data_IF_822532315453
#
_entry.id   IF_822532315453
#
_cell.length_a   1.000
_cell.length_b   1.000
_cell.length_c   1.000
_cell.angle_alpha   90.00
_cell.angle_beta   90.00
_cell.angle_gamma   90.00
#
_symmetry.space_group_name_H-M   'P 1'
#
loop_
_entity.id
_entity.type
_entity.pdbx_description
1 polymer ?
#
# COMPACT_ATOMS: atom_id res chain seq x y z
N UNK A 1 -48.72 -14.25 14.78
CA UNK A 1 -47.62 -13.77 15.14
C UNK A 1 -46.57 -13.91 14.62
N UNK A 2 -45.70 -12.97 14.76
CA UNK A 2 -44.17 -12.96 13.45
C UNK A 2 -43.36 -14.07 13.78
N UNK A 3 -42.45 -14.42 13.13
CA UNK A 3 -41.89 -15.73 13.32
C UNK A 3 -40.58 -15.02 14.15
N UNK A 4 -40.37 -15.89 14.92
CA UNK A 4 -38.91 -15.75 16.09
C UNK A 4 -38.07 -16.10 14.61
N UNK A 5 -36.94 -14.86 14.90
CA UNK A 5 -35.77 -15.59 13.89
C UNK A 5 -34.96 -15.88 15.09
N UNK A 6 -34.34 -16.85 14.11
CA UNK A 6 -32.89 -17.54 14.86
C UNK A 6 -31.84 -16.20 15.41
N UNK A 7 -31.36 -16.33 16.11
CA UNK A 7 -29.80 -16.10 16.93
C UNK A 7 -28.64 -15.97 15.78
N UNK A 8 -28.20 -15.02 15.65
CA UNK A 8 -26.85 -14.86 14.64
C UNK A 8 -26.05 -15.66 15.91
N UNK A 9 -25.39 -17.04 14.98
CA UNK A 9 -24.51 -18.34 16.08
C UNK A 9 -23.23 -17.42 16.23
N UNK A 10 -22.64 -18.16 17.49
CA UNK A 10 -21.06 -17.37 17.67
C UNK A 10 -20.30 -17.31 17.04
N UNK A 11 -19.76 -15.83 17.11
CA UNK A 11 -18.77 -15.16 16.32
C UNK A 11 -17.75 -15.35 17.17
N UNK A 12 -16.64 -16.36 16.54
CA UNK A 12 -15.04 -16.26 17.26
C UNK A 12 -14.46 -15.05 17.04
N UNK A 13 -14.36 -14.60 18.28
CA UNK A 13 -13.30 -12.88 18.10
C UNK A 13 -11.65 -13.27 17.24
N UNK A 14 -11.48 -14.58 17.27
CA UNK A 14 -9.93 -15.16 16.44
C UNK A 14 -9.85 -15.11 15.66
N UNK A 15 -10.95 -15.03 14.56
CA UNK A 15 -11.03 -14.66 12.92
C UNK A 15 -10.54 -13.57 12.33
N UNK A 16 -8.88 -13.88 12.48
CA UNK A 16 -8.25 -12.74 11.85
C UNK A 16 -8.64 -12.63 10.17
N UNK A 17 -9.14 -11.78 9.78
CA UNK A 17 -9.26 -11.96 8.03
C UNK A 17 -8.29 -11.80 7.15
N UNK A 18 -7.56 -12.32 6.06
CA UNK A 18 -6.56 -11.49 5.23
C UNK A 18 -5.35 -12.39 5.75
N UNK A 19 -4.88 -13.30 6.29
CA UNK A 19 -3.85 -14.21 6.47
C UNK A 19 -3.51 -14.50 4.82
N UNK A 20 -2.42 -14.09 4.31
CA UNK A 20 -1.52 -14.17 3.49
C UNK A 20 -1.29 -15.79 3.09
N UNK A 21 -1.27 -16.42 2.28
CA UNK A 21 -0.03 -17.80 1.91
C UNK A 21 1.12 -16.93 2.30
N UNK A 22 2.01 -17.73 3.02
CA UNK A 22 3.37 -17.88 3.04
C UNK A 22 4.29 -17.73 1.57
N UNK A 23 4.87 -17.00 2.01
CA UNK A 23 6.23 -17.64 0.53
C UNK A 23 6.36 -18.95 0.40
N UNK A 24 6.38 -20.02 1.73
CA UNK A 24 7.01 -21.57 1.72
C UNK A 24 5.70 -22.04 1.16
N UNK A 25 4.49 -21.43 1.67
CA UNK A 25 2.84 -21.94 1.42
C UNK A 25 2.64 -22.22 -0.33
N UNK A 26 3.49 -20.77 -0.75
CA UNK A 26 2.94 -20.88 -2.34
C UNK A 26 3.63 -21.21 -3.11
N UNK A 27 5.67 -21.63 -2.55
CA UNK A 27 6.20 -22.56 -3.23
C UNK A 27 5.85 -23.90 -2.86
N UNK A 28 4.91 -24.49 -1.87
CA UNK A 28 4.23 -26.22 -1.68
C UNK A 28 3.22 -26.06 -3.43
N UNK A 29 2.25 -25.19 -3.01
CA UNK A 29 1.17 -25.14 -3.95
C UNK A 29 1.99 -24.90 -5.75
N UNK A 30 2.80 -24.21 -5.96
CA UNK A 30 3.69 -24.58 -7.31
C UNK A 30 4.13 -25.59 -7.10
N UNK A 31 5.15 -26.21 -6.70
CA UNK A 31 5.39 -27.46 -6.63
C UNK A 31 4.85 -28.88 -6.66
N UNK A 32 3.64 -28.93 -6.20
CA UNK A 32 2.39 -29.50 -6.21
C UNK A 32 1.50 -29.91 -7.46
N UNK A 33 1.68 -28.54 -7.91
CA UNK A 33 0.90 -27.76 -8.88
C UNK A 33 1.77 -28.69 -10.48
N UNK A 34 2.85 -28.18 -10.51
CA UNK A 34 3.77 -29.22 -11.06
C UNK A 34 3.96 -30.34 -11.46
N UNK A 35 3.90 -31.35 -10.09
CA UNK A 35 3.92 -32.87 -10.03
C UNK A 35 1.83 -33.01 -10.90
N UNK A 36 1.23 -32.07 -11.14
CA UNK A 36 0.32 -32.50 -11.93
C UNK A 36 -1.13 -32.47 -10.63
N UNK A 37 -0.85 -31.89 -9.71
CA UNK A 37 -1.74 -32.17 -8.43
C UNK A 37 -2.71 -31.35 -8.90
N UNK A 38 -4.58 -31.74 -8.60
CA UNK A 38 -5.96 -30.96 -8.58
C UNK A 38 -5.32 -29.10 -7.62
N UNK A 39 -5.82 -28.39 -7.81
CA UNK A 39 -5.88 -27.17 -7.45
C UNK A 39 -7.06 -27.45 -5.72
N UNK A 40 -7.76 -28.50 -6.10
CA UNK A 40 -8.72 -28.79 -4.62
C UNK A 40 -8.22 -29.51 -4.17
N UNK A 41 -7.57 -30.74 -4.17
CA UNK A 41 -6.95 -31.15 -3.73
C UNK A 41 -5.42 -30.60 -2.78
N UNK A 42 -4.68 -29.75 -3.71
CA UNK A 42 -3.84 -28.79 -2.96
C UNK A 42 -4.17 -28.02 -1.63
N UNK A 43 -5.42 -27.34 -1.71
CA UNK A 43 -6.21 -26.80 -1.10
C UNK A 43 -6.89 -27.71 0.14
N UNK A 44 -7.04 -29.03 -0.18
CA UNK A 44 -7.56 -29.90 0.72
C UNK A 44 -5.97 -30.24 1.53
N UNK A 45 -5.09 -30.19 1.11
CA UNK A 45 -3.72 -30.61 1.89
C UNK A 45 -2.98 -29.50 2.86
N UNK A 46 -3.17 -28.42 1.86
CA UNK A 46 -2.69 -27.47 2.62
C UNK A 46 -3.30 -26.64 3.51
N UNK A 47 -4.67 -27.07 4.18
CA UNK A 47 -5.54 -26.09 4.66
C UNK A 47 -5.95 -24.89 4.45
N UNK A 48 -6.01 -24.39 3.35
CA UNK A 48 -6.13 -23.40 2.33
C UNK A 48 -7.21 -22.70 1.44
N UNK A 49 -8.11 -22.15 1.68
CA UNK A 49 -8.99 -21.49 0.95
C UNK A 49 -8.98 -22.47 -1.17
N UNK A 50 -9.78 -22.58 -1.70
CA UNK A 50 -9.27 -22.54 -3.13
C UNK A 50 -8.98 -21.59 -3.70
N UNK A 51 -9.76 -20.77 -3.41
CA UNK A 51 -9.08 -19.08 -4.51
C UNK A 51 -8.24 -18.74 -4.31
N UNK A 52 -7.41 -18.90 -2.96
CA UNK A 52 -5.95 -18.12 -2.80
C UNK A 52 -4.68 -19.57 -3.36
N UNK A 53 -5.35 -20.78 -3.72
CA UNK A 53 -4.26 -21.77 -4.50
C UNK A 53 -4.44 -21.36 -5.70
N UNK A 54 -6.26 -20.94 -6.38
CA UNK A 54 -6.12 -20.39 -7.74
C UNK A 54 -5.59 -19.41 -8.06
N UNK A 55 -5.65 -17.68 -7.25
CA UNK A 55 -5.23 -17.06 -7.25
C UNK A 55 -3.00 -16.86 -7.12
N UNK A 56 -2.77 -17.87 -6.43
CA UNK A 56 -1.48 -18.14 -6.82
C UNK A 56 -1.35 -18.86 -7.88
N UNK A 57 -1.59 -19.63 -8.37
CA UNK A 57 -1.59 -20.13 -9.93
C UNK A 57 -1.85 -19.53 -11.04
N UNK A 58 -2.58 -18.38 -10.98
CA UNK A 58 -2.83 -17.29 -12.12
C UNK A 58 -1.68 -16.27 -11.47
N UNK A 59 -0.75 -15.86 -10.89
CA UNK A 59 -0.15 -14.89 -10.63
C UNK A 59 1.32 -15.75 -10.35
N UNK A 60 1.60 -16.95 -10.52
CA UNK A 60 3.21 -17.34 -10.30
C UNK A 60 4.37 -17.03 -11.56
N UNK A 61 3.72 -16.41 -12.54
CA UNK A 61 4.81 -16.39 -13.07
C UNK A 61 5.32 -15.00 -13.10
N UNK A 62 4.30 -14.07 -12.46
CA UNK A 62 4.74 -12.63 -11.76
C UNK A 62 5.71 -12.62 -10.57
N UNK A 63 5.46 -13.14 -9.78
CA UNK A 63 5.98 -13.00 -8.47
C UNK A 63 7.49 -13.40 -8.53
N UNK A 64 8.09 -12.73 -8.14
CA UNK A 64 9.57 -13.05 -7.89
C UNK A 64 9.66 -13.78 -6.41
N UNK A 65 10.45 -15.29 -6.15
CA UNK A 65 10.14 -15.96 -5.03
C UNK A 65 9.55 -15.78 -3.76
N UNK A 66 8.13 -16.32 -4.80
CA UNK A 66 7.14 -16.59 -4.07
C UNK A 66 6.67 -15.38 -3.12
N UNK A 67 6.96 -14.37 -3.56
CA UNK A 67 6.37 -13.23 -2.70
C UNK A 67 5.15 -12.20 -2.90
N UNK A 68 4.63 -11.88 -2.04
CA UNK A 68 3.12 -10.78 -2.62
C UNK A 68 4.11 -9.37 -3.83
N UNK A 69 3.29 -9.97 -4.93
CA UNK A 69 3.35 -8.56 -5.60
C UNK A 69 3.32 -7.29 -4.37
N UNK A 70 3.79 -5.93 -4.35
CA UNK A 70 3.36 -4.75 -3.73
C UNK A 70 2.06 -3.81 -4.72
N UNK A 71 1.55 -3.21 -3.64
CA UNK A 71 0.58 -2.36 -4.36
C UNK A 71 1.13 -1.78 -4.79
N UNK A 72 0.27 -0.98 -6.03
CA UNK A 72 1.12 0.06 -7.02
C UNK A 72 1.00 1.41 -5.70
N UNK A 73 1.90 1.88 -5.54
CA UNK A 73 1.69 3.36 -4.66
C UNK A 73 0.77 4.24 -5.38
N UNK A 74 0.14 5.41 -4.67
CA UNK A 74 -0.75 5.91 -5.11
C UNK A 74 0.01 7.38 -5.58
N UNK A 75 -0.30 7.71 -6.29
CA UNK A 75 0.32 8.46 -7.42
C UNK A 75 0.44 9.80 -6.49
N UNK A 76 1.35 10.69 -6.52
CA UNK A 76 1.63 12.25 -5.58
C UNK A 76 0.45 13.06 -6.35
N UNK A 77 0.28 14.18 -5.42
CA UNK A 77 -0.79 15.27 -5.83
C UNK A 77 0.17 16.22 -6.84
N UNK A 78 1.54 15.74 -7.09
CA UNK A 78 2.49 17.17 -7.85
C UNK A 78 3.53 16.38 -8.62
N UNK A 79 3.51 16.78 -9.86
CA UNK A 79 4.43 16.63 -10.75
C UNK A 79 5.88 16.63 -10.54
N UNK A 80 6.25 16.02 -11.46
CA UNK A 80 8.11 16.35 -11.30
C UNK A 80 8.46 17.90 -11.84
N UNK A 81 7.89 18.58 -12.95
CA UNK A 81 7.29 20.04 -13.36
C UNK A 81 7.23 21.04 -11.66
N UNK A 82 5.84 20.75 -11.37
CA UNK A 82 5.58 21.17 -10.12
C UNK A 82 6.78 21.35 -9.42
N UNK A 83 7.40 19.97 -8.39
CA UNK A 83 8.76 19.96 -8.21
C UNK A 83 9.94 21.44 -8.23
N UNK A 84 9.93 20.91 -10.06
CA UNK A 84 11.21 22.00 -10.14
C UNK A 84 11.09 23.54 -10.20
N UNK A 85 9.56 23.59 -10.24
CA UNK A 85 9.26 25.07 -10.21
C UNK A 85 9.08 25.83 -8.62
N UNK A 86 8.36 24.76 -7.57
CA UNK A 86 8.60 24.90 -6.46
C UNK A 86 9.90 25.38 -5.62
N UNK A 87 10.91 24.41 -5.83
CA UNK A 87 12.08 24.67 -5.73
C UNK A 87 13.02 26.00 -6.19
N UNK A 88 12.87 25.97 -7.52
CA UNK A 88 13.47 27.11 -8.15
C UNK A 88 12.45 28.24 -7.49
N UNK A 89 11.22 28.59 -7.19
CA UNK A 89 10.73 29.63 -6.79
C UNK A 89 11.39 30.12 -5.41
N UNK A 90 10.99 28.88 -4.67
CA UNK A 90 11.90 29.18 -2.66
C UNK A 90 13.07 29.01 -3.01
N UNK A 91 13.86 29.27 -4.01
CA UNK A 91 15.50 29.68 -3.84
C UNK A 91 15.50 31.12 -4.33
N UNK A 92 14.59 31.55 -5.25
CA UNK A 92 14.95 33.00 -5.53
C UNK A 92 13.73 33.77 -4.68
N UNK A 93 13.24 33.62 -4.00
CA UNK A 93 12.05 34.13 -3.20
C UNK A 93 12.01 33.55 -2.00
N UNK A 94 12.80 33.30 -1.15
CA UNK A 94 13.06 32.64 0.66
C UNK A 94 11.71 33.14 1.46
N UNK A 95 11.58 34.79 0.94
CA UNK A 95 9.92 35.25 2.36
C UNK A 95 9.06 34.96 1.56
N UNK A 96 8.99 34.54 0.66
CA UNK A 96 7.47 34.25 0.14
C UNK A 96 6.76 33.65 0.48
N UNK A 97 5.42 33.45 0.84
CA UNK A 97 4.31 32.73 1.61
C UNK A 97 4.01 31.37 0.02
N UNK A 98 3.89 29.77 1.26
CA UNK A 98 3.64 28.92 0.58
C UNK A 98 2.17 29.19 -0.37
N UNK A 99 1.66 30.23 -0.27
CA UNK A 99 0.19 30.86 -0.92
C UNK A 99 0.27 31.12 -1.94
N UNK A 100 1.55 32.14 -1.65
CA UNK A 100 1.79 32.95 -3.19
C UNK A 100 3.00 32.12 -4.09
N UNK A 101 3.47 31.20 -3.96
CA UNK A 101 3.88 30.87 -4.97
C UNK A 101 3.00 29.37 -5.57
N UNK A 102 1.76 29.11 -4.91
CA UNK A 102 0.83 27.97 -5.51
C UNK A 102 0.43 29.02 -6.42
N UNK A 103 -0.40 30.37 -5.83
CA UNK A 103 -1.28 31.33 -6.61
C UNK A 103 -0.36 31.66 -7.97
N UNK A 104 0.74 32.09 -8.25
CA UNK A 104 2.11 32.44 -9.21
C UNK A 104 2.03 31.06 -10.37
N UNK A 105 2.14 29.80 -9.64
CA UNK A 105 2.19 28.63 -10.72
C UNK A 105 0.66 28.19 -10.79
N UNK A 106 -0.13 28.70 -10.53
CA UNK A 106 -2.03 27.91 -10.93
C UNK A 106 -1.36 26.34 -10.38
N UNK A 107 -1.04 25.99 -9.09
CA UNK A 107 -1.03 24.49 -8.48
C UNK A 107 -2.28 24.32 -7.74
N UNK A 108 -2.94 23.80 -7.92
CA UNK A 108 -4.54 24.06 -7.47
C UNK A 108 -4.48 22.62 -6.57
N UNK A 109 -3.74 21.58 -7.19
CA UNK A 109 -3.71 20.34 -6.67
C UNK A 109 -3.22 19.74 -5.85
N UNK A 110 -2.49 20.97 -4.33
CA UNK A 110 -1.72 20.62 -3.29
C UNK A 110 -2.61 20.02 -2.61
N UNK A 111 -2.23 19.07 -2.10
CA UNK A 111 -3.18 18.75 -0.83
C UNK A 111 -1.98 18.46 0.66
N UNK A 112 -1.43 19.76 1.55
CA UNK A 112 -1.24 19.81 2.61
C UNK A 112 -1.97 19.16 3.43
N UNK A 113 -1.55 17.80 3.99
CA UNK A 113 -2.58 16.93 4.35
C UNK A 113 -2.61 17.71 5.85
N UNK A 114 -1.32 17.80 6.32
CA UNK A 114 -1.04 18.49 7.80
C UNK A 114 0.34 19.61 7.47
N UNK A 115 0.63 20.59 7.78
CA UNK A 115 1.62 20.94 8.28
C UNK A 115 2.40 20.62 9.54
N UNK A 116 3.35 19.75 9.71
CA UNK A 116 4.37 19.07 10.85
C UNK A 116 4.25 19.91 11.73
N UNK A 117 3.92 20.44 12.41
CA UNK A 117 4.47 21.33 14.00
C UNK A 117 6.03 21.64 13.71
N UNK A 118 6.41 22.56 13.77
CA UNK A 118 7.62 22.90 13.99
C UNK A 118 8.39 22.54 15.48
N UNK A 119 8.84 21.30 15.34
CA UNK A 119 9.16 20.59 16.42
C UNK A 119 10.77 21.02 16.47
N UNK A 120 11.64 21.15 17.54
CA UNK A 120 13.02 21.38 17.45
C UNK A 120 13.80 20.20 16.41
N UNK A 121 13.43 18.94 16.42
CA UNK A 121 13.75 17.86 15.43
C UNK A 121 13.89 18.04 13.86
N UNK A 122 12.48 19.11 13.45
CA UNK A 122 12.45 19.37 12.22
C UNK A 122 13.70 20.61 11.85
N UNK A 123 13.44 21.70 12.81
CA UNK A 123 14.18 22.46 12.36
C UNK A 123 15.90 22.33 12.32
N UNK A 124 15.87 21.80 13.09
CA UNK A 124 17.68 20.88 12.63
C UNK A 124 17.45 20.85 11.22
N UNK A 125 16.67 19.76 10.63
CA UNK A 125 16.65 18.77 9.69
C UNK A 125 16.77 19.89 8.79
N UNK A 126 15.91 20.79 8.76
CA UNK A 126 15.76 22.00 7.87
C UNK A 126 16.73 23.14 7.85
N UNK A 127 17.60 23.20 9.23
CA UNK A 127 18.97 23.72 9.18
C UNK A 127 20.04 23.04 8.61
N UNK A 128 20.36 22.03 8.77
CA UNK A 128 21.60 21.16 8.06
C UNK A 128 20.97 21.01 6.79
N UNK A 129 20.13 21.06 6.28
CA UNK A 129 19.63 20.98 4.74
C UNK A 129 20.26 22.47 4.10
N UNK A 130 19.87 23.19 5.05
CA UNK A 130 20.23 24.87 4.50
C UNK A 130 21.56 25.13 4.66
N UNK A 131 22.52 24.34 4.95
CA UNK A 131 23.68 24.32 5.24
C UNK A 131 24.64 23.30 4.46
N UNK A 132 24.52 22.60 3.99
CA UNK A 132 24.79 21.40 3.13
C UNK A 132 24.86 22.20 1.58
#
# INVERSE_FOLDING_TARGET
>A
MPPIRTPLGERSRNTRDGKHLSPYQRGQVIGQYYKGAKPAAIATALKVHDSAVRYTLQHMELRSNSKDLPRAARKLSYSDRDKRVIIRYVRLFPKHTYKRLLKKHSITNWRCKKRPELSEAYTLKRLAWCLA
#
